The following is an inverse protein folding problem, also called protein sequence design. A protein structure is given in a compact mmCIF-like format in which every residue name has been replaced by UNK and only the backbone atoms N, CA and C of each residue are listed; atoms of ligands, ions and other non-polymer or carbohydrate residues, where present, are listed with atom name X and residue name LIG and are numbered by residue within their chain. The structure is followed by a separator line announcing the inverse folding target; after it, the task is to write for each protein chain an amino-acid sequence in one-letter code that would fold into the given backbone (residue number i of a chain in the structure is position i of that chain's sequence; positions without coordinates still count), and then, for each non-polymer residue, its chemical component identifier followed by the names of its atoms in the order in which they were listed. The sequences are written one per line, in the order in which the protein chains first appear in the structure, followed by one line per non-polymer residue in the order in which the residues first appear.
data_IF_591526767161
#
_entry.id   IF_591526767161
#
_cell.length_a   1.000
_cell.length_b   1.000
_cell.length_c   1.000
_cell.angle_alpha   90.00
_cell.angle_beta   90.00
_cell.angle_gamma   90.00
#
_symmetry.space_group_name_H-M   'P 1'
#
loop_
_entity.id
_entity.type
_entity.pdbx_description
1 polymer ?
#
# COMPACT_ATOMS: atom_id res chain seq x y z
N UNK A 1 -15.72 46.49 -77.88
CA UNK A 1 -14.17 46.41 -77.87
C UNK A 1 -13.89 45.54 -76.81
N UNK A 2 -13.64 44.38 -76.35
CA UNK A 2 -11.89 44.05 -76.19
C UNK A 2 -11.76 44.09 -75.21
N UNK A 3 -11.25 43.99 -73.50
CA UNK A 3 -10.81 42.34 -74.01
C UNK A 3 -10.70 41.51 -72.34
N UNK A 4 -10.52 40.18 -72.76
CA UNK A 4 -10.53 39.33 -71.42
C UNK A 4 -9.38 39.21 -70.18
N UNK A 5 -9.65 38.66 -69.29
CA UNK A 5 -8.50 37.82 -68.40
C UNK A 5 -9.04 36.64 -68.11
N UNK A 6 -7.71 35.26 -68.48
CA UNK A 6 -8.16 34.47 -68.08
C UNK A 6 -8.14 33.54 -66.60
N UNK A 7 -8.66 32.53 -66.06
CA UNK A 7 -8.54 31.25 -65.65
C UNK A 7 -7.12 31.24 -64.72
N UNK A 8 -6.92 30.57 -63.81
CA UNK A 8 -5.94 29.92 -63.17
C UNK A 8 -5.35 31.12 -62.10
N UNK A 9 -4.92 30.61 -60.77
CA UNK A 9 -5.13 29.41 -60.31
C UNK A 9 -4.62 29.70 -58.80
N UNK A 10 -5.34 29.53 -57.52
CA UNK A 10 -5.01 29.61 -56.45
C UNK A 10 -5.67 28.27 -55.75
N UNK A 11 -6.71 27.56 -56.25
CA UNK A 11 -7.06 26.75 -55.56
C UNK A 11 -6.17 25.94 -54.80
N UNK A 12 -6.81 25.53 -53.32
CA UNK A 12 -6.14 24.66 -52.42
C UNK A 12 -5.99 25.94 -51.24
N UNK A 13 -6.26 26.86 -50.83
CA UNK A 13 -5.94 27.59 -49.49
C UNK A 13 -7.26 27.68 -48.46
N UNK A 14 -8.51 27.89 -49.08
CA UNK A 14 -9.44 27.73 -48.04
C UNK A 14 -10.42 26.45 -47.69
N UNK A 15 -9.97 25.48 -47.92
CA UNK A 15 -10.39 24.01 -47.49
C UNK A 15 -9.61 23.49 -46.09
N UNK A 16 -8.31 24.37 -45.93
CA UNK A 16 -7.58 23.39 -44.64
C UNK A 16 -8.70 24.38 -43.24
N UNK A 17 -8.78 23.21 -42.80
CA UNK A 17 -9.92 23.40 -41.03
C UNK A 17 -8.44 24.30 -40.47
N UNK A 18 -8.66 25.91 -40.22
CA UNK A 18 -7.65 26.31 -39.51
C UNK A 18 -8.06 25.87 -37.57
N UNK A 19 -7.05 25.80 -37.17
CA UNK A 19 -7.00 25.83 -35.81
C UNK A 19 -7.91 26.55 -35.13
N UNK A 20 -8.95 26.67 -34.63
CA UNK A 20 -10.01 26.94 -33.81
C UNK A 20 -8.85 27.49 -32.51
N UNK A 21 -8.27 28.62 -31.85
CA UNK A 21 -8.10 28.86 -30.71
C UNK A 21 -8.91 28.60 -29.78
N UNK A 22 -8.80 27.71 -29.08
CA UNK A 22 -9.72 27.17 -27.75
C UNK A 22 -9.49 27.81 -26.88
N UNK A 23 -10.21 28.87 -26.43
CA UNK A 23 -10.25 30.17 -25.49
C UNK A 23 -10.75 29.26 -24.30
N UNK A 24 -9.37 29.68 -23.57
CA UNK A 24 -9.31 29.09 -21.98
C UNK A 24 -10.54 29.44 -21.26
N UNK A 25 -11.50 28.92 -20.61
CA UNK A 25 -12.86 29.59 -20.28
C UNK A 25 -11.73 30.90 -18.52
N UNK A 26 -11.19 30.43 -18.37
CA UNK A 26 -10.40 30.78 -16.74
C UNK A 26 -10.56 32.46 -17.47
N UNK A 27 -9.87 32.63 -18.55
CA UNK A 27 -9.17 34.11 -19.34
C UNK A 27 -10.65 34.26 -19.73
N UNK A 28 -11.74 34.10 -19.58
CA UNK A 28 -13.04 34.66 -20.33
C UNK A 28 -13.54 35.58 -19.58
N UNK A 29 -13.92 35.68 -18.21
CA UNK A 29 -14.37 36.32 -17.02
C UNK A 29 -13.33 36.38 -15.77
N UNK A 30 -13.21 37.51 -15.41
CA UNK A 30 -12.85 37.56 -14.05
C UNK A 30 -13.13 37.46 -13.02
N UNK A 31 -14.27 36.82 -13.07
CA UNK A 31 -15.02 36.52 -12.03
C UNK A 31 -14.59 34.79 -11.86
N UNK A 32 -14.63 34.16 -13.20
CA UNK A 32 -13.81 32.63 -13.33
C UNK A 32 -12.48 32.56 -12.82
N UNK A 33 -11.45 33.92 -13.10
CA UNK A 33 -10.61 33.80 -12.52
C UNK A 33 -10.41 34.02 -11.23
N UNK A 34 -11.31 35.02 -10.52
CA UNK A 34 -11.09 34.53 -8.98
C UNK A 34 -11.35 33.55 -8.30
N UNK A 35 -12.28 32.76 -8.88
CA UNK A 35 -12.54 31.69 -8.16
C UNK A 35 -11.70 30.58 -8.46
N UNK A 36 -10.85 30.53 -9.18
CA UNK A 36 -9.83 29.37 -9.41
C UNK A 36 -8.99 29.79 -9.17
N UNK A 37 -8.66 31.17 -8.98
CA UNK A 37 -7.68 31.68 -7.53
C UNK A 37 -7.83 31.20 -5.88
N UNK A 38 -9.36 30.94 -5.77
CA UNK A 38 -9.29 31.00 -4.32
C UNK A 38 -9.60 29.08 -4.18
N UNK A 39 -9.78 28.56 -5.21
CA UNK A 39 -9.86 27.35 -5.02
C UNK A 39 -8.51 26.31 -5.18
N UNK A 40 -8.06 27.34 -5.49
CA UNK A 40 -6.24 26.80 -5.34
C UNK A 40 -5.88 27.30 -4.09
N UNK A 41 -6.11 28.10 -3.78
CA UNK A 41 -6.10 28.77 -1.81
C UNK A 41 -6.53 27.73 -0.98
N UNK A 42 -7.88 27.47 -1.32
CA UNK A 42 -8.75 26.58 -0.26
C UNK A 42 -7.55 24.91 -0.07
N UNK A 43 -7.20 24.42 -1.30
CA UNK A 43 -6.82 23.38 -2.01
C UNK A 43 -5.28 23.33 -1.33
N UNK A 44 -4.64 24.11 -1.28
CA UNK A 44 -3.03 24.24 -0.91
C UNK A 44 -3.55 24.71 1.04
N UNK A 45 -3.72 24.87 1.67
CA UNK A 45 -4.95 25.25 2.46
C UNK A 45 -4.98 24.08 3.41
N UNK A 46 -5.98 23.72 2.85
CA UNK A 46 -6.30 21.96 3.48
C UNK A 46 -5.28 21.04 3.18
N UNK A 47 -4.49 21.30 1.69
CA UNK A 47 -3.13 20.42 1.92
C UNK A 47 -2.15 20.95 2.68
N UNK A 48 -1.96 22.05 3.13
CA UNK A 48 -0.99 22.63 4.35
C UNK A 48 -1.62 22.42 5.77
N UNK A 49 -2.75 21.65 6.14
CA UNK A 49 -3.87 21.69 7.32
C UNK A 49 -3.61 23.02 8.15
N UNK A 50 -3.87 23.98 7.08
CA UNK A 50 -4.20 25.40 7.80
C UNK A 50 -5.76 25.99 7.76
N UNK A 51 -6.51 25.05 7.63
CA UNK A 51 -8.24 25.18 8.12
C UNK A 51 -8.41 23.95 8.67
N UNK A 52 -9.83 24.13 9.47
CA UNK A 52 -10.03 22.56 10.14
C UNK A 52 -10.70 22.10 9.21
N UNK A 53 -11.09 22.01 7.81
CA UNK A 53 -11.33 20.79 7.55
C UNK A 53 -10.87 19.82 7.47
N UNK A 54 -11.68 18.45 7.61
CA UNK A 54 -11.36 17.38 7.43
C UNK A 54 -9.89 17.19 6.59
N UNK A 55 -8.67 16.66 6.50
CA UNK A 55 -7.91 16.68 5.76
C UNK A 55 -8.42 15.45 4.85
N UNK A 56 -8.13 15.78 3.86
CA UNK A 56 -8.72 14.53 2.40
C UNK A 56 -8.56 13.13 2.83
N UNK A 57 -9.33 12.26 3.34
CA UNK A 57 -8.16 10.76 3.68
C UNK A 57 -7.58 10.45 2.76
N UNK A 58 -7.14 10.70 1.28
CA UNK A 58 -5.69 9.90 0.53
C UNK A 58 -4.35 10.93 1.51
N UNK A 59 -4.38 12.25 1.45
CA UNK A 59 -3.47 13.00 2.33
C UNK A 59 -3.61 12.33 3.89
N UNK A 60 -4.27 12.05 4.32
CA UNK A 60 -4.55 11.01 6.14
C UNK A 60 -3.84 9.29 5.80
N UNK A 61 -4.04 9.37 4.85
CA UNK A 61 -3.61 7.95 4.76
C UNK A 61 -1.97 7.76 4.09
N UNK A 62 -1.83 8.97 3.05
CA UNK A 62 -0.31 9.05 2.78
C UNK A 62 0.95 9.62 3.68
N UNK A 63 -0.08 10.43 4.78
CA UNK A 63 1.10 10.76 6.19
C UNK A 63 0.74 9.55 7.28
N UNK A 64 -0.36 8.75 7.43
CA UNK A 64 -0.01 7.42 8.36
C UNK A 64 0.84 6.60 7.64
N UNK A 65 1.13 6.55 6.42
CA UNK A 65 1.75 5.57 5.88
C UNK A 65 3.44 5.86 5.80
N UNK A 66 3.71 7.26 5.44
CA UNK A 66 5.26 7.00 5.73
C UNK A 66 5.60 7.75 7.18
N UNK A 67 4.23 8.03 8.57
CA UNK A 67 5.01 7.34 9.61
C UNK A 67 5.08 5.73 10.18
N UNK A 68 4.71 5.18 9.40
CA UNK A 68 3.99 3.76 9.43
C UNK A 68 5.88 3.22 9.11
N UNK A 69 6.63 3.52 7.96
CA UNK A 69 7.89 3.24 7.04
C UNK A 69 8.56 3.96 7.84
N UNK A 70 8.47 5.13 8.94
CA UNK A 70 9.32 5.31 9.95
C UNK A 70 9.89 4.82 10.43
N UNK A 71 8.78 4.21 11.07
CA UNK A 71 8.97 3.32 12.66
C UNK A 71 9.03 2.29 12.32
N UNK A 72 8.97 1.60 11.18
CA UNK A 72 9.05 -0.02 10.70
C UNK A 72 10.84 0.10 10.43
N UNK A 73 11.55 1.12 9.45
CA UNK A 73 12.19 1.36 9.23
C UNK A 73 13.78 1.81 10.58
N UNK A 74 13.10 2.22 11.57
CA UNK A 74 13.70 2.47 12.69
C UNK A 74 13.79 1.05 13.45
N UNK A 75 12.42 0.45 14.00
CA UNK A 75 12.38 -1.11 14.32
C UNK A 75 13.45 -2.01 13.43
N UNK A 76 13.48 -2.29 12.15
CA UNK A 76 14.16 -3.25 11.24
C UNK A 76 15.73 -2.70 11.59
N UNK A 77 15.94 -1.40 12.21
CA UNK A 77 17.46 -0.71 12.67
C UNK A 77 17.98 -1.29 13.53
N UNK A 78 16.91 -1.60 14.87
CA UNK A 78 17.06 -1.46 16.07
C UNK A 78 17.57 -3.20 16.29
N UNK A 79 18.20 -3.61 17.07
CA UNK A 79 18.75 -4.68 17.45
C UNK A 79 17.64 -5.85 18.31
N UNK A 80 17.51 -6.93 18.35
CA UNK A 80 16.30 -7.03 19.54
C UNK A 80 16.68 -7.06 20.52
N UNK A 81 15.27 -6.60 21.09
CA UNK A 81 15.56 -6.55 22.70
C UNK A 81 16.46 -7.56 23.42
N UNK A 82 16.27 -7.23 24.55
CA UNK A 82 16.95 -8.45 25.62
C UNK A 82 15.73 -8.99 25.97
N UNK A 83 14.46 -9.07 25.83
CA UNK A 83 13.35 -9.87 26.27
C UNK A 83 13.24 -10.86 25.22
N UNK A 84 13.34 -9.87 23.78
CA UNK A 84 13.56 -10.54 22.20
C UNK A 84 14.24 -11.64 22.43
N UNK A 85 15.54 -11.38 22.20
CA UNK A 85 16.65 -12.70 22.86
C UNK A 85 16.09 -13.55 23.76
N UNK A 86 15.90 -13.29 24.48
CA UNK A 86 15.35 -14.03 25.67
C UNK A 86 14.11 -15.41 25.15
N UNK A 87 13.27 -14.70 24.81
CA UNK A 87 12.42 -15.68 23.74
C UNK A 87 12.91 -16.34 23.04
N UNK A 88 13.69 -16.22 22.06
CA UNK A 88 14.39 -16.69 21.29
C UNK A 88 14.71 -17.41 21.59
N UNK A 89 15.92 -17.46 22.47
CA UNK A 89 16.67 -18.39 23.47
C UNK A 89 15.25 -19.91 24.26
N UNK A 90 14.48 -19.39 24.79
CA UNK A 90 13.83 -20.13 25.12
C UNK A 90 13.10 -20.78 24.38
N UNK A 91 12.26 -20.42 23.22
CA UNK A 91 12.23 -21.45 21.89
C UNK A 91 12.78 -21.96 21.22
N UNK A 92 14.33 -21.93 21.37
CA UNK A 92 15.00 -22.80 21.11
C UNK A 92 15.61 -23.85 21.93
N UNK A 93 15.37 -23.54 23.34
CA UNK A 93 15.61 -24.70 24.43
C UNK A 93 13.97 -25.66 24.14
N UNK A 94 13.31 -24.91 24.17
CA UNK A 94 11.91 -25.77 24.06
C UNK A 94 12.07 -26.61 22.41
N UNK A 95 12.17 -26.46 21.54
CA UNK A 95 12.34 -27.21 20.13
C UNK A 95 13.59 -28.41 20.52
N UNK A 96 14.49 -28.14 21.03
CA UNK A 96 15.54 -28.99 21.19
C UNK A 96 14.69 -30.17 22.38
N UNK A 97 14.14 -29.73 23.63
CA UNK A 97 14.08 -30.63 24.53
C UNK A 97 12.64 -31.25 23.78
N UNK A 98 11.77 -31.40 22.90
CA UNK A 98 10.87 -31.79 22.12
C UNK A 98 11.37 -32.87 21.39
N UNK A 99 12.67 -32.07 20.40
CA UNK A 99 13.37 -33.33 19.54
C UNK A 99 13.46 -34.70 20.52
N UNK A 100 14.56 -33.86 21.40
CA UNK A 100 14.63 -35.09 22.72
C UNK A 100 13.60 -35.90 22.82
N UNK A 101 12.76 -35.55 23.54
CA UNK A 101 11.56 -36.35 23.98
C UNK A 101 11.29 -37.19 22.39
N UNK A 102 10.95 -36.62 21.46
CA UNK A 102 10.13 -37.35 20.08
C UNK A 102 11.23 -38.41 20.36
N UNK A 103 12.67 -38.34 20.27
CA UNK A 103 13.74 -39.27 19.70
C UNK A 103 13.82 -40.72 21.49
N UNK A 104 13.18 -39.88 22.35
CA UNK A 104 13.42 -40.93 23.43
C UNK A 104 12.20 -41.45 23.29
N UNK A 105 11.01 -40.89 22.60
CA UNK A 105 9.95 -41.69 22.63
C UNK A 105 10.07 -42.84 21.08
N UNK A 106 10.58 -42.41 20.51
CA UNK A 106 11.10 -43.69 19.28
C UNK A 106 12.40 -44.82 19.67
N UNK A 107 13.17 -44.37 20.62
CA UNK A 107 14.07 -45.05 21.19
C UNK A 107 13.43 -45.80 22.49
N UNK A 108 12.46 -45.55 23.21
CA UNK A 108 11.39 -46.38 24.08
C UNK A 108 11.36 -47.87 23.48
N UNK A 109 11.75 -48.87 24.43
CA UNK A 109 11.31 -50.51 23.81
C UNK A 109 9.59 -50.57 23.45
N UNK A 110 9.03 -51.22 22.82
CA UNK A 110 8.14 -51.72 22.13
C UNK A 110 6.97 -51.71 23.42
N UNK A 111 7.54 -52.74 24.37
CA UNK A 111 6.97 -52.83 25.68
C UNK A 111 6.40 -52.48 26.74
N UNK A 112 7.10 -50.88 26.40
CA UNK A 112 6.89 -50.01 27.42
C UNK A 112 6.06 -49.10 26.41
N UNK A 113 6.00 -48.89 25.51
CA UNK A 113 4.91 -48.28 25.03
C UNK A 113 3.25 -48.57 24.77
N UNK A 114 3.43 -49.89 25.00
CA UNK A 114 1.98 -50.53 24.68
C UNK A 114 1.60 -50.80 25.69
N UNK A 115 1.99 -50.81 27.37
CA UNK A 115 2.13 -51.40 28.48
C UNK A 115 0.40 -50.24 28.82
N UNK A 116 0.54 -49.43 28.44
CA UNK A 116 -0.87 -48.50 28.61
C UNK A 116 -2.06 -49.53 27.83
N UNK A 117 -1.99 -49.77 26.42
CA UNK A 117 -2.84 -50.78 26.00
C UNK A 117 -3.38 -52.00 26.40
N UNK A 118 -2.50 -52.87 27.19
CA UNK A 118 -2.54 -53.78 27.87
C UNK A 118 -3.53 -53.69 29.09
N UNK A 119 -3.02 -52.36 29.82
CA UNK A 119 -4.00 -52.00 30.93
C UNK A 119 -4.94 -52.17 30.97
N UNK A 120 -6.05 -51.72 29.80
CA UNK A 120 -7.21 -51.56 29.47
C UNK A 120 -8.02 -52.96 29.02
N UNK A 121 -7.00 -54.51 28.74
CA UNK A 121 -7.24 -55.42 28.50
C UNK A 121 -7.91 -56.42 29.64
N UNK A 122 -7.52 -56.45 30.82
CA UNK A 122 -7.17 -56.88 32.19
C UNK A 122 -8.73 -56.99 32.92
N UNK A 123 -9.72 -56.61 32.22
CA UNK A 123 -10.80 -56.31 33.11
C UNK A 123 -12.14 -56.59 32.07
N UNK A 124 -11.62 -58.02 31.45
CA UNK A 124 -12.58 -59.03 30.93
C UNK A 124 -12.36 -60.54 30.64
N UNK A 125 -11.78 -60.83 31.85
CA UNK A 125 -11.54 -62.51 31.48
C UNK A 125 -11.66 -63.29 33.21
N UNK A 126 -12.62 -63.77 33.07
CA UNK A 126 -13.32 -64.61 34.40
C UNK A 126 -12.54 -64.39 35.60
#
# INVERSE_FOLDING_TARGET
SSSPQPMQSDGTRDDLIRPKKLFNPVLESSSRRGLHRELLVSLKTVCRGLLPEEKPELKRVLEQRRLEQHREREQASHPPSDLEQELHKRRQRLLQEELRRREDLQNMPEFVRVRENLRHITVTGY
#
